data_IF_292027279126
#
_entry.id   IF_292027279126
#
_cell.length_a   1.000
_cell.length_b   1.000
_cell.length_c   1.000
_cell.angle_alpha   90.00
_cell.angle_beta   90.00
_cell.angle_gamma   90.00
#
_symmetry.space_group_name_H-M   'P 1'
#
loop_
_entity.id
_entity.type
_entity.pdbx_description
1 polymer ?
#
# COMPACT_ATOMS: atom_id res chain seq x y z
N UNK A 1 -36.85 47.33 39.91
CA UNK A 1 -35.47 47.62 39.36
C UNK A 1 -34.26 46.76 40.47
N UNK A 2 -34.10 45.73 40.48
CA UNK A 2 -32.59 45.13 40.97
C UNK A 2 -31.47 45.48 40.74
N UNK A 3 -30.90 46.05 41.29
CA UNK A 3 -29.46 46.35 41.32
C UNK A 3 -28.77 45.55 41.56
N UNK A 4 -28.23 45.21 40.16
CA UNK A 4 -27.00 44.51 39.99
C UNK A 4 -26.13 44.47 40.95
N UNK A 5 -25.37 43.77 41.55
CA UNK A 5 -24.07 44.16 42.69
C UNK A 5 -23.15 43.97 41.49
N UNK A 6 -22.26 44.09 41.50
CA UNK A 6 -20.96 44.30 40.83
C UNK A 6 -20.30 43.93 41.77
N UNK A 7 -20.05 42.34 40.73
CA UNK A 7 -18.50 41.45 41.16
C UNK A 7 -17.81 42.09 40.85
N UNK A 8 -16.62 42.21 41.96
CA UNK A 8 -15.05 43.17 41.86
C UNK A 8 -14.53 41.63 41.34
N UNK A 9 -13.76 40.67 40.09
CA UNK A 9 -13.10 39.71 39.96
C UNK A 9 -11.97 40.03 40.38
N UNK A 10 -11.26 39.64 41.53
CA UNK A 10 -9.67 39.57 41.42
C UNK A 10 -9.36 38.87 41.28
N UNK A 11 -8.26 38.24 40.32
CA UNK A 11 -7.63 37.53 39.89
C UNK A 11 -6.59 36.81 41.03
N UNK A 12 -7.38 35.55 41.39
CA UNK A 12 -6.11 35.03 42.37
C UNK A 12 -4.83 34.56 42.06
N UNK A 13 -4.33 34.30 40.45
CA UNK A 13 -3.53 34.13 40.10
C UNK A 13 -2.78 34.80 39.17
N UNK A 14 -1.67 35.58 38.72
CA UNK A 14 -1.24 36.44 37.17
C UNK A 14 -1.13 34.43 36.26
N UNK A 15 -1.68 35.15 34.87
CA UNK A 15 -2.01 34.16 33.82
C UNK A 15 -0.77 34.10 33.60
N UNK A 16 0.16 32.45 33.71
CA UNK A 16 1.43 31.97 33.50
C UNK A 16 1.44 31.65 31.79
N UNK A 17 2.29 32.02 30.97
CA UNK A 17 2.19 31.66 29.75
C UNK A 17 2.91 29.77 29.07
N UNK A 18 2.37 29.37 28.89
CA UNK A 18 2.20 27.88 27.91
C UNK A 18 3.68 27.44 27.98
N UNK A 19 4.29 26.99 28.54
CA UNK A 19 5.45 26.21 28.69
C UNK A 19 6.09 25.20 27.50
N UNK A 20 4.77 24.82 26.84
CA UNK A 20 4.77 24.02 25.93
C UNK A 20 3.61 24.22 25.12
N UNK A 21 3.58 23.47 23.76
CA UNK A 21 2.13 23.76 22.73
C UNK A 21 1.15 22.96 23.56
N UNK A 22 0.29 22.90 24.02
CA UNK A 22 -1.22 22.04 24.41
C UNK A 22 -1.23 21.46 23.51
N UNK A 23 -1.43 21.26 21.85
CA UNK A 23 -1.13 20.27 20.84
C UNK A 23 -0.20 20.86 19.49
N UNK A 24 -0.28 20.08 18.88
CA UNK A 24 -0.05 18.41 18.71
C UNK A 24 1.08 17.84 19.17
N UNK A 25 0.72 16.88 19.86
CA UNK A 25 2.01 15.76 20.52
C UNK A 25 2.27 15.17 19.35
N UNK A 26 3.46 15.21 19.02
CA UNK A 26 4.09 14.19 17.87
C UNK A 26 4.26 12.84 18.52
N UNK A 27 5.05 13.01 19.55
CA UNK A 27 5.45 11.53 20.47
C UNK A 27 4.08 10.37 20.04
N UNK A 28 3.13 11.14 20.23
CA UNK A 28 2.01 10.05 20.28
C UNK A 28 1.19 9.82 19.02
N UNK A 29 1.24 11.01 17.87
CA UNK A 29 0.49 10.67 16.95
C UNK A 29 1.49 9.87 15.78
N UNK A 30 2.92 10.32 15.78
CA UNK A 30 3.74 9.32 14.90
C UNK A 30 3.75 7.99 14.97
N UNK A 31 3.62 7.24 16.48
CA UNK A 31 3.87 5.91 16.22
C UNK A 31 2.38 5.05 15.90
N UNK A 32 1.66 5.86 16.24
CA UNK A 32 -0.51 5.46 15.92
C UNK A 32 -0.24 5.80 14.15
N UNK A 33 0.02 6.77 13.93
CA UNK A 33 0.19 6.79 12.40
C UNK A 33 0.82 6.07 11.54
N UNK A 34 2.10 5.38 12.13
CA UNK A 34 2.92 4.29 11.05
C UNK A 34 1.78 2.86 12.05
N UNK A 35 1.38 2.51 12.89
CA UNK A 35 0.73 1.51 12.96
C UNK A 35 -0.78 1.49 12.17
N UNK A 36 -1.10 2.41 11.81
CA UNK A 36 -2.09 2.75 10.81
C UNK A 36 -1.59 2.31 10.07
N UNK A 37 -0.75 3.11 9.65
CA UNK A 37 -0.37 2.76 7.85
C UNK A 37 0.15 1.16 7.52
N UNK A 38 0.71 1.10 8.32
CA UNK A 38 1.50 -0.66 8.28
C UNK A 38 0.24 -1.75 8.49
N UNK A 39 -1.00 -1.23 9.19
CA UNK A 39 -2.00 -2.34 8.91
C UNK A 39 -3.06 -1.85 7.52
N UNK A 40 -3.00 -0.88 7.20
CA UNK A 40 -3.95 -0.15 6.10
C UNK A 40 -2.68 -0.92 4.83
N UNK A 41 -1.24 -0.76 5.04
CA UNK A 41 -0.46 -1.30 3.85
C UNK A 41 -0.63 -2.75 3.81
N UNK A 42 -0.45 -3.34 4.77
CA UNK A 42 -0.42 -5.24 4.89
C UNK A 42 -1.63 -5.37 3.84
N UNK A 43 -3.00 -4.89 4.71
CA UNK A 43 -4.62 -4.92 3.94
C UNK A 43 -4.24 -5.25 2.27
N UNK A 44 -3.89 -3.65 1.88
CA UNK A 44 -3.39 -4.13 0.36
C UNK A 44 -3.07 -4.80 -0.15
N UNK A 45 -1.73 -4.76 0.27
CA UNK A 45 -0.56 -6.07 -0.34
C UNK A 45 -1.48 -7.39 -0.26
N UNK A 46 -2.52 -7.81 0.85
CA UNK A 46 -3.13 -8.95 0.68
C UNK A 46 -3.97 -8.84 -0.44
N UNK A 47 -4.67 -8.20 -0.38
CA UNK A 47 -5.97 -7.82 -1.56
C UNK A 47 -4.99 -8.20 -3.01
N UNK A 48 -3.74 -7.28 -2.80
CA UNK A 48 -2.93 -7.24 -4.29
C UNK A 48 -2.93 -8.73 -4.70
N UNK A 49 -2.13 -9.62 -2.99
CA UNK A 49 -1.76 -10.94 -3.48
C UNK A 49 -2.93 -11.84 -3.91
N UNK A 50 -4.28 -11.88 -3.14
CA UNK A 50 -5.07 -12.53 -3.15
C UNK A 50 -5.58 -12.20 -5.56
N UNK A 51 -5.25 -11.52 -5.45
CA UNK A 51 -5.90 -10.71 -7.28
C UNK A 51 -4.81 -10.81 -7.97
N UNK A 52 -3.53 -11.84 -7.61
CA UNK A 52 -2.41 -12.22 -8.11
C UNK A 52 -2.95 -13.66 -8.72
N UNK A 53 -3.25 -13.92 -10.20
CA UNK A 53 -3.55 -15.34 -10.34
C UNK A 53 -2.60 -15.90 -10.66
N UNK A 54 -1.32 -15.96 -10.35
CA UNK A 54 0.26 -16.35 -10.76
C UNK A 54 0.29 -17.27 -9.77
N UNK A 55 0.08 -18.68 -10.33
CA UNK A 55 0.70 -20.29 -9.85
C UNK A 55 2.05 -19.74 -9.81
N UNK A 56 2.90 -19.82 -8.88
CA UNK A 56 4.11 -19.70 -9.24
C UNK A 56 4.96 -20.74 -8.56
N UNK A 57 3.94 -22.14 -7.34
CA UNK A 57 4.93 -23.24 -6.84
C UNK A 57 4.22 -24.19 -7.95
N UNK A 58 4.77 -25.02 -7.55
CA UNK A 58 4.34 -26.64 -7.87
C UNK A 58 3.24 -26.91 -7.27
N UNK A 59 3.10 -26.53 -5.45
CA UNK A 59 2.26 -26.73 -4.88
C UNK A 59 0.97 -26.52 -5.53
N UNK A 60 0.46 -25.26 -5.81
CA UNK A 60 -0.10 -24.35 -6.32
C UNK A 60 -1.14 -24.59 -7.69
N UNK A 61 0.03 -25.67 -8.46
CA UNK A 61 -0.87 -26.15 -9.54
C UNK A 61 -1.47 -27.58 -9.82
N UNK A 62 -0.51 -28.51 -8.22
CA UNK A 62 -1.63 -29.65 -8.56
C UNK A 62 -2.42 -29.64 -7.50
N UNK A 63 -2.50 -28.30 -6.62
CA UNK A 63 -4.06 -28.08 -6.14
C UNK A 63 -5.30 -27.56 -6.65
N UNK A 64 -4.42 -26.83 -7.61
CA UNK A 64 -5.70 -26.29 -8.72
C UNK A 64 -6.17 -27.18 -9.45
N UNK A 65 -5.13 -27.93 -10.50
CA UNK A 65 -5.40 -29.01 -11.39
C UNK A 65 -6.06 -30.28 -11.08
N UNK A 66 -5.38 -30.79 -9.82
CA UNK A 66 -5.74 -32.12 -9.31
C UNK A 66 -5.38 -33.30 -9.67
N UNK A 67 -3.88 -32.75 -10.39
CA UNK A 67 -2.93 -33.69 -11.30
C UNK A 67 -1.62 -33.37 -10.53
N UNK A 68 -1.19 -34.70 -10.41
CA UNK A 68 0.92 -34.28 -10.02
C UNK A 68 1.50 -33.74 -11.19
N UNK A 69 2.59 -33.27 -10.36
CA UNK A 69 3.64 -32.73 -11.53
C UNK A 69 4.28 -33.64 -12.13
N UNK A 70 4.42 -33.50 -13.29
CA UNK A 70 5.44 -34.44 -14.54
C UNK A 70 7.21 -34.56 -14.04
N UNK A 71 7.17 -33.12 -13.92
CA UNK A 71 8.70 -32.25 -14.21
C UNK A 71 8.68 -30.44 -13.79
N UNK A 72 9.62 -30.30 -13.48
CA UNK A 72 9.82 -28.69 -13.40
C UNK A 72 10.84 -28.48 -14.70
N UNK A 73 10.37 -27.69 -15.35
CA UNK A 73 11.38 -27.04 -16.42
C UNK A 73 11.77 -25.49 -15.94
N UNK A 74 13.63 -25.90 -15.41
CA UNK A 74 13.88 -24.76 -15.23
C UNK A 74 13.99 -23.32 -16.25
N UNK A 75 13.92 -22.01 -15.83
CA UNK A 75 14.21 -21.17 -16.24
C UNK A 75 15.64 -20.82 -17.17
N UNK A 76 16.04 -21.39 -18.13
CA UNK A 76 17.35 -21.27 -18.63
C UNK A 76 16.79 -19.73 -19.43
N UNK A 77 17.71 -18.87 -19.84
CA UNK A 77 18.12 -17.72 -20.91
C UNK A 77 17.82 -18.09 -22.53
N UNK A 78 18.24 -19.48 -22.42
CA UNK A 78 18.06 -19.92 -23.65
C UNK A 78 16.63 -21.04 -24.12
N UNK A 79 15.71 -21.19 -23.46
CA UNK A 79 14.67 -21.64 -23.05
C UNK A 79 13.78 -20.35 -23.20
N UNK A 80 13.90 -18.88 -22.90
CA UNK A 80 12.62 -18.12 -22.30
C UNK A 80 12.34 -17.61 -23.85
N UNK A 81 11.49 -18.40 -23.94
CA UNK A 81 10.08 -18.13 -25.11
C UNK A 81 9.63 -16.25 -25.51
N UNK A 82 10.05 -16.12 -26.81
CA UNK A 82 9.99 -15.17 -27.41
C UNK A 82 8.06 -14.55 -27.40
N UNK A 83 7.63 -14.55 -26.09
CA UNK A 83 6.43 -14.03 -25.78
C UNK A 83 6.98 -12.27 -26.03
N UNK A 84 7.80 -11.61 -25.76
CA UNK A 84 8.11 -10.13 -26.60
C UNK A 84 8.61 -10.14 -28.33
N UNK A 85 8.46 -11.38 -29.02
CA UNK A 85 8.13 -11.16 -30.90
C UNK A 85 7.37 -10.87 -31.35
N UNK A 86 5.86 -11.42 -30.98
CA UNK A 86 4.72 -11.57 -31.04
C UNK A 86 4.41 -10.14 -31.45
N UNK A 87 4.91 -9.22 -30.46
CA UNK A 87 4.40 -7.79 -30.45
C UNK A 87 5.65 -6.53 -31.72
N UNK A 88 6.78 -7.36 -31.98
CA UNK A 88 7.88 -7.06 -33.00
C UNK A 88 6.77 -7.48 -34.31
N UNK A 89 6.52 -8.72 -34.92
CA UNK A 89 5.53 -8.48 -35.84
C UNK A 89 4.52 -7.71 -36.12
N UNK A 90 3.59 -7.04 -35.81
CA UNK A 90 3.02 -5.82 -36.12
C UNK A 90 4.03 -4.50 -36.57
N UNK A 91 4.49 -4.31 -35.98
CA UNK A 91 5.42 -3.60 -36.47
C UNK A 91 6.41 -3.46 -37.99
N UNK A 92 6.43 -4.69 -37.79
CA UNK A 92 7.03 -5.42 -39.16
C UNK A 92 6.28 -4.97 -40.43
N UNK A 93 5.06 -5.49 -40.10
CA UNK A 93 4.22 -5.92 -41.81
C UNK A 93 3.56 -4.23 -41.75
N UNK A 94 4.08 -3.29 -40.69
CA UNK A 94 3.66 -1.96 -41.44
C UNK A 94 4.80 -1.34 -41.99
N UNK A 95 5.79 -2.04 -41.78
CA UNK A 95 6.80 -1.15 -42.59
C UNK A 95 6.66 -2.07 -44.16
N UNK A 96 6.83 -3.33 -44.34
CA UNK A 96 6.36 -4.29 -45.59
C UNK A 96 5.08 -3.64 -46.27
N UNK A 97 3.95 -3.24 -46.11
CA UNK A 97 2.75 -2.13 -46.48
C UNK A 97 3.20 -1.08 -47.17
N UNK A 98 4.19 -0.61 -47.23
CA UNK A 98 4.41 0.76 -47.85
C UNK A 98 5.54 0.84 -48.68
N UNK A 99 6.12 -0.45 -49.44
CA UNK A 99 6.76 -0.18 -50.17
C UNK A 99 6.21 -1.24 -51.68
#
# INVERSE_FOLDING_TARGET
MKSQAQVLIEPNESAVLPTSPSSPDPTRILPLGLLLGLLVGHGVAAIRHYNDTKLRHVDDVEETVGAGVLGVLPMSKDLGSERGEARRSKAFHEREALR
#
